data_IF_942724729884
#
_entry.id   IF_942724729884
#
_cell.length_a   1.000
_cell.length_b   1.000
_cell.length_c   1.000
_cell.angle_alpha   90.00
_cell.angle_beta   90.00
_cell.angle_gamma   90.00
#
_symmetry.space_group_name_H-M   'P 1'
#
loop_
_entity.id
_entity.type
_entity.pdbx_description
1 polymer ?
#
# COMPACT_ATOMS: atom_id res chain seq x y z
N UNK A 1 2.85 -15.92 10.15
CA UNK A 1 4.00 -16.28 10.30
C UNK A 1 4.84 -16.03 11.61
N UNK A 2 4.58 -14.04 11.02
CA UNK A 2 5.31 -13.39 12.11
C UNK A 2 4.78 -12.73 13.55
N UNK A 3 3.33 -12.70 13.42
CA UNK A 3 2.33 -11.81 14.61
C UNK A 3 2.65 -12.17 16.12
N UNK A 4 3.28 -13.15 16.36
CA UNK A 4 3.62 -13.66 17.95
C UNK A 4 4.86 -12.99 18.46
N UNK A 5 5.98 -12.53 17.07
CA UNK A 5 7.06 -11.64 17.70
C UNK A 5 6.57 -10.56 18.08
N UNK A 6 5.31 -9.41 17.04
CA UNK A 6 4.95 -8.48 17.89
C UNK A 6 4.19 -8.67 18.99
N UNK A 7 3.68 -9.18 19.98
CA UNK A 7 3.01 -9.70 20.93
C UNK A 7 3.56 -9.38 22.06
N UNK A 8 5.23 -9.72 21.99
CA UNK A 8 6.27 -9.93 23.11
C UNK A 8 7.04 -9.03 22.72
N UNK A 9 7.59 -7.69 22.71
CA UNK A 9 8.40 -6.84 21.88
C UNK A 9 9.89 -6.79 22.86
N UNK A 10 9.42 -6.59 23.76
CA UNK A 10 10.57 -6.93 25.07
C UNK A 10 11.45 -8.04 25.12
N UNK A 11 10.57 -9.34 24.76
CA UNK A 11 11.19 -10.66 24.89
C UNK A 11 12.51 -10.91 23.89
N UNK A 12 11.69 -10.12 22.66
CA UNK A 12 13.12 -10.39 21.12
C UNK A 12 14.20 -8.89 21.44
N UNK A 13 15.33 -9.98 21.13
CA UNK A 13 16.33 -9.13 20.90
C UNK A 13 16.39 -8.08 19.51
N UNK A 14 16.61 -7.13 19.71
CA UNK A 14 16.61 -6.23 18.44
C UNK A 14 16.98 -6.69 17.36
N UNK A 15 17.30 -7.47 17.01
CA UNK A 15 17.74 -8.24 15.53
C UNK A 15 16.75 -8.80 15.01
N UNK A 16 16.01 -9.93 16.19
CA UNK A 16 15.09 -10.83 16.08
C UNK A 16 13.91 -9.73 15.69
N UNK A 17 14.01 -8.48 16.26
CA UNK A 17 12.70 -7.56 15.82
C UNK A 17 12.87 -7.27 14.86
N UNK A 18 14.08 -6.52 13.95
CA UNK A 18 14.05 -5.88 12.82
C UNK A 18 13.99 -7.11 11.88
N UNK A 19 14.40 -8.38 11.88
CA UNK A 19 14.47 -9.45 10.73
C UNK A 19 12.54 -9.70 10.61
N UNK A 20 12.06 -9.45 12.06
CA UNK A 20 10.59 -9.60 11.59
C UNK A 20 9.84 -8.67 11.46
N UNK A 21 10.23 -7.57 11.87
CA UNK A 21 9.81 -6.54 10.31
C UNK A 21 9.72 -6.95 8.93
N UNK A 22 10.91 -6.94 8.66
CA UNK A 22 11.44 -7.08 7.32
C UNK A 22 10.28 -8.16 6.83
N UNK A 23 10.70 -9.39 7.67
CA UNK A 23 9.74 -10.79 7.20
C UNK A 23 8.21 -10.46 7.00
N UNK A 24 7.81 -9.37 7.57
CA UNK A 24 6.07 -9.13 7.87
C UNK A 24 6.17 -8.16 6.92
N UNK A 25 7.03 -7.55 6.50
CA UNK A 25 6.97 -6.36 5.43
C UNK A 25 6.45 -7.53 3.91
N UNK A 26 7.18 -8.44 3.40
CA UNK A 26 7.27 -9.52 2.36
C UNK A 26 6.18 -10.36 2.66
N UNK A 27 5.66 -11.06 4.16
CA UNK A 27 4.27 -11.70 4.29
C UNK A 27 3.01 -10.40 3.77
N UNK A 28 3.47 -9.33 3.83
CA UNK A 28 1.86 -8.81 3.86
C UNK A 28 1.83 -8.48 2.17
N UNK A 29 2.76 -8.17 1.52
CA UNK A 29 3.09 -8.40 0.07
C UNK A 29 2.73 -9.42 -1.04
N UNK A 30 4.01 -10.24 0.03
CA UNK A 30 3.15 -11.92 -0.96
C UNK A 30 1.45 -12.25 -0.95
N UNK A 31 1.02 -12.01 0.42
CA UNK A 31 -0.55 -12.44 0.86
C UNK A 31 -1.50 -11.42 -0.31
N UNK A 32 -1.25 -10.50 -0.22
CA UNK A 32 -2.19 -9.37 -0.78
C UNK A 32 -1.91 -9.78 -2.61
N UNK A 33 -0.61 -9.67 -2.61
CA UNK A 33 -0.36 -9.97 -4.49
C UNK A 33 -1.12 -11.32 -4.90
N UNK A 34 -1.05 -12.11 -4.22
CA UNK A 34 -1.13 -13.74 -4.32
C UNK A 34 -2.63 -13.54 -4.45
N UNK A 35 -3.14 -12.99 -3.35
CA UNK A 35 -4.96 -12.81 -3.64
C UNK A 35 -5.54 -12.08 -4.85
N UNK A 36 -4.09 -10.96 -5.19
CA UNK A 36 -5.22 -10.16 -6.62
C UNK A 36 -4.85 -10.76 -7.33
N UNK A 37 -3.70 -11.20 -7.68
CA UNK A 37 -3.38 -12.15 -8.73
C UNK A 37 -4.09 -13.75 -9.27
N UNK A 38 -4.89 -14.36 -7.86
CA UNK A 38 -6.00 -15.44 -8.04
C UNK A 38 -7.18 -14.45 -8.40
N UNK A 39 -7.52 -13.15 -8.27
CA UNK A 39 -9.14 -12.37 -8.78
C UNK A 39 -8.72 -12.51 -9.93
N UNK A 40 -7.54 -11.86 -10.59
CA UNK A 40 -7.26 -11.56 -12.01
C UNK A 40 -7.23 -12.80 -12.96
N UNK A 41 -6.56 -13.49 -12.51
CA UNK A 41 -6.96 -15.01 -13.14
C UNK A 41 -8.16 -15.33 -13.35
N UNK A 42 -9.12 -15.66 -11.99
CA UNK A 42 -10.42 -15.41 -11.96
C UNK A 42 -11.45 -14.77 -13.35
N UNK A 43 -11.43 -13.56 -12.92
CA UNK A 43 -12.13 -12.56 -13.87
C UNK A 43 -11.19 -13.06 -15.41
N UNK A 44 -10.24 -13.91 -15.51
CA UNK A 44 -10.33 -14.01 -16.83
C UNK A 44 -10.51 -15.64 -17.45
N UNK A 45 -10.97 -16.32 -16.56
CA UNK A 45 -11.93 -17.18 -16.69
C UNK A 45 -13.27 -16.63 -17.45
N UNK A 46 -13.74 -15.60 -16.56
CA UNK A 46 -14.80 -15.16 -17.66
C UNK A 46 -14.96 -14.21 -18.55
N UNK A 47 -13.63 -13.98 -18.78
CA UNK A 47 -14.00 -13.04 -19.91
C UNK A 47 -13.63 -11.54 -19.91
N UNK A 48 -13.03 -10.98 -18.37
CA UNK A 48 -13.19 -9.81 -17.92
C UNK A 48 -11.70 -9.60 -17.75
N UNK A 49 -10.91 -8.56 -18.60
CA UNK A 49 -9.60 -7.77 -17.80
C UNK A 49 -9.56 -6.90 -16.62
N UNK A 50 -9.10 -7.87 -15.38
CA UNK A 50 -8.87 -7.01 -14.94
C UNK A 50 -7.36 -5.89 -14.67
N UNK A 51 -7.15 -4.75 -14.01
CA UNK A 51 -5.75 -3.98 -14.23
C UNK A 51 -4.99 -4.89 -12.55
N UNK A 52 -4.12 -5.39 -13.01
CA UNK A 52 -2.25 -5.31 -12.33
C UNK A 52 -3.17 -4.47 -10.95
N UNK A 53 -2.51 -5.11 -9.47
CA UNK A 53 -2.88 -4.28 -8.51
C UNK A 53 -1.37 -3.94 -7.96
N UNK A 54 0.13 -4.49 -8.48
CA UNK A 54 0.72 -4.46 -7.66
C UNK A 54 1.97 -4.37 -8.74
N UNK A 55 3.12 -3.57 -8.89
CA UNK A 55 4.05 -3.84 -10.25
C UNK A 55 5.51 -3.51 -9.33
N UNK A 56 6.11 -4.62 -8.79
CA UNK A 56 7.33 -4.38 -8.24
C UNK A 56 7.38 -3.74 -7.06
N UNK A 57 6.64 -3.34 -5.68
CA UNK A 57 7.39 -1.80 -4.89
C UNK A 57 8.33 -2.09 -4.79
N UNK A 58 8.93 -2.86 -4.09
CA UNK A 58 10.37 -2.95 -3.73
C UNK A 58 11.62 -3.14 -4.44
N UNK A 59 10.93 -2.64 -5.55
CA UNK A 59 11.91 -2.15 -6.75
C UNK A 59 11.85 -0.30 -6.71
N UNK A 60 11.49 0.08 -6.40
CA UNK A 60 11.37 1.42 -6.32
C UNK A 60 12.44 2.27 -5.45
N UNK A 61 12.97 3.52 -6.08
CA UNK A 61 14.19 4.05 -5.43
C UNK A 61 13.89 5.03 -4.67
N UNK A 62 12.15 5.54 -4.52
CA UNK A 62 11.63 6.96 -3.79
C UNK A 62 10.66 6.11 -3.30
N UNK A 63 9.62 6.76 -2.17
CA UNK A 63 8.56 6.53 -1.26
C UNK A 63 7.66 6.61 -2.59
N UNK A 64 7.28 7.70 -3.13
CA UNK A 64 6.29 8.45 -3.84
C UNK A 64 6.46 7.09 -5.28
N UNK A 65 7.59 6.54 -5.56
CA UNK A 65 8.06 5.63 -6.61
C UNK A 65 6.67 3.86 -6.26
N UNK A 66 7.46 4.13 -4.56
CA UNK A 66 6.45 2.79 -3.90
C UNK A 66 5.59 2.93 -4.14
N UNK A 67 4.51 4.35 -3.29
CA UNK A 67 3.31 4.13 -3.63
C UNK A 67 3.05 4.27 -5.03
N UNK A 68 3.48 4.34 -5.77
CA UNK A 68 2.62 4.14 -7.76
C UNK A 68 2.62 2.92 -7.80
N UNK A 69 3.66 1.80 -7.34
CA UNK A 69 3.83 0.51 -7.80
C UNK A 69 2.99 -0.55 -6.81
N UNK A 70 2.46 0.10 -5.49
CA UNK A 70 1.96 -1.16 -4.29
C UNK A 70 0.27 -0.14 -4.71
N UNK A 71 -0.64 -1.66 -4.36
CA UNK A 71 -2.26 -1.63 -4.63
C UNK A 71 -2.39 -0.54 -5.56
N UNK A 72 -2.19 -0.22 -6.96
CA UNK A 72 -2.28 0.45 -8.27
C UNK A 72 -3.56 1.02 -8.08
N UNK A 73 -5.06 -0.04 -7.71
CA UNK A 73 -6.19 0.18 -8.44
C UNK A 73 -6.75 0.73 -7.11
N UNK A 74 -6.31 0.90 -5.84
CA UNK A 74 -6.88 2.08 -4.85
C UNK A 74 -5.90 3.35 -5.22
N UNK A 75 -4.72 3.30 -5.24
CA UNK A 75 -3.94 3.92 -5.16
C UNK A 75 -4.48 5.23 -6.26
N UNK A 76 -5.23 4.74 -7.56
CA UNK A 76 -5.65 5.43 -8.66
C UNK A 76 -6.76 5.86 -8.11
N UNK A 77 -8.04 5.20 -7.61
CA UNK A 77 -8.95 5.65 -6.98
C UNK A 77 -8.83 7.13 -6.01
N UNK A 78 -7.42 6.98 -5.17
CA UNK A 78 -7.50 8.03 -4.34
C UNK A 78 -6.78 9.06 -5.12
N UNK A 79 -6.06 9.44 -6.01
CA UNK A 79 -5.74 9.57 -6.59
C UNK A 79 -6.83 10.59 -7.47
N UNK A 80 -7.72 9.93 -8.33
CA UNK A 80 -8.62 10.23 -9.18
C UNK A 80 -9.81 11.17 -8.36
N UNK A 81 -10.06 10.47 -6.98
CA UNK A 81 -11.45 10.74 -6.45
C UNK A 81 -11.29 11.75 -4.98
N UNK A 82 -10.11 12.07 -4.65
CA UNK A 82 -9.20 12.52 -3.35
C UNK A 82 -8.62 13.77 -3.73
N UNK A 83 -7.56 13.22 -4.59
CA UNK A 83 -5.70 14.12 -4.62
C UNK A 83 -6.53 14.82 -5.64
N UNK A 84 -6.97 14.88 -6.92
CA UNK A 84 -6.82 15.66 -8.01
C UNK A 84 -7.93 16.45 -7.74
N UNK A 85 -9.43 16.15 -6.86
CA UNK A 85 -10.53 17.00 -6.46
C UNK A 85 -9.97 17.77 -5.73
N UNK A 86 -9.01 17.99 -4.56
CA UNK A 86 -8.17 18.67 -3.96
C UNK A 86 -7.51 20.14 -4.24
N UNK A 87 -7.31 19.86 -5.48
CA UNK A 87 -6.59 20.93 -6.65
C UNK A 87 -5.09 20.44 -7.20
N UNK A 88 -4.78 18.67 -6.42
CA UNK A 88 -3.44 18.03 -6.76
C UNK A 88 -2.07 18.71 -6.81
N UNK A 89 -1.52 19.21 -7.55
CA UNK A 89 0.17 19.81 -7.16
C UNK A 89 -0.25 21.45 -8.09
N UNK A 90 -1.30 21.93 -8.64
CA UNK A 90 -1.91 23.28 -8.86
C UNK A 90 -1.69 24.30 -8.52
N UNK A 91 -1.11 24.28 -6.66
CA UNK A 91 -1.37 25.18 -6.19
C UNK A 91 -0.14 25.70 -4.95
N UNK A 92 1.02 24.91 -5.73
CA UNK A 92 2.55 25.05 -5.04
C UNK A 92 2.79 23.74 -4.42
N UNK A 93 3.90 23.97 -3.37
CA UNK A 93 4.17 22.95 -2.37
C UNK A 93 3.66 22.44 -1.74
N UNK A 94 3.51 24.00 -0.88
CA UNK A 94 2.53 23.39 0.50
C UNK A 94 0.93 22.89 0.67
N UNK A 95 0.18 23.35 -0.67
CA UNK A 95 -0.89 22.91 -0.92
C UNK A 95 -0.59 20.88 -1.49
N UNK A 96 0.27 20.52 -2.16
CA UNK A 96 0.86 18.88 -2.23
C UNK A 96 0.63 18.54 -1.63
N UNK A 97 1.67 18.95 -0.13
CA UNK A 97 1.91 18.36 0.86
C UNK A 97 0.36 17.95 1.74
N UNK A 98 -0.28 19.42 1.52
CA UNK A 98 -1.73 19.12 2.60
C UNK A 98 -2.52 17.99 1.89
N UNK A 99 -2.49 18.25 0.71
CA UNK A 99 -3.41 17.20 -0.61
C UNK A 99 -2.97 15.93 -0.16
N UNK A 100 -1.32 15.55 -0.20
CA UNK A 100 -0.68 14.04 0.01
C UNK A 100 -1.84 14.10 1.93
N UNK A 101 -1.43 14.51 2.43
CA UNK A 101 -1.69 14.60 4.06
C UNK A 101 -3.04 13.64 3.86
N UNK A 102 -3.74 14.75 3.85
CA UNK A 102 -5.77 14.65 3.76
C UNK A 102 -5.75 12.87 2.99
N UNK A 103 -5.23 12.95 1.87
CA UNK A 103 -5.25 11.64 1.27
C UNK A 103 -4.81 10.48 1.70
N UNK A 104 -3.87 10.53 2.61
CA UNK A 104 -3.15 9.61 3.20
C UNK A 104 -4.45 9.42 4.27
N UNK A 105 -4.72 10.06 4.94
CA UNK A 105 -5.38 10.12 6.11
C UNK A 105 -6.63 9.76 5.86
N UNK A 106 -7.26 9.98 4.60
CA UNK A 106 -8.93 9.48 4.23
C UNK A 106 -8.32 7.67 4.38
N UNK A 107 -7.24 7.23 3.42
CA UNK A 107 -6.97 5.94 3.67
C UNK A 107 -6.70 4.79 4.98
N UNK A 108 -5.94 5.70 5.59
CA UNK A 108 -5.42 5.48 7.06
C UNK A 108 -7.45 4.97 7.79
N UNK A 109 -8.05 6.05 7.75
CA UNK A 109 -9.60 5.84 8.10
C UNK A 109 -10.56 4.48 7.41
N UNK A 110 -10.11 4.71 5.84
CA UNK A 110 -10.60 3.48 5.30
C UNK A 110 -10.27 1.85 5.91
N UNK A 111 -8.50 1.65 6.33
CA UNK A 111 -8.07 0.71 7.10
C UNK A 111 -8.65 0.27 8.30
N UNK A 112 -9.17 1.17 8.16
CA UNK A 112 -10.04 1.16 10.26
C UNK A 112 -9.81 2.13 11.18
N UNK A 113 -10.70 2.32 11.99
CA UNK A 113 -10.00 3.17 12.97
C UNK A 113 -9.37 3.27 13.53
N UNK A 114 -8.23 4.31 13.99
CA UNK A 114 -6.82 4.56 14.47
C UNK A 114 -7.27 3.98 16.22
#
# INVERSE_FOLDING_TARGET
MVHPLFQAPLGAGAAATFLGLCAFHFQVYCDFSGYTDIAIGSAALFGFKLPDNFATPYAAHTPANYWQRWHLTLSRFCFDYIYRPLGGNKHGELTTWFNTLVTFSVIGFWHGPL
#
